data_IF_471890533375
#
_entry.id   IF_471890533375
#
_cell.length_a   1.000
_cell.length_b   1.000
_cell.length_c   1.000
_cell.angle_alpha   90.00
_cell.angle_beta   90.00
_cell.angle_gamma   90.00
#
_symmetry.space_group_name_H-M   'P 1'
#
loop_
_entity.id
_entity.type
_entity.pdbx_description
1 polymer ?
#
# COMPACT_ATOMS: atom_id res chain seq x y z
N UNK A 1 -25.00 31.31 -13.57
CA UNK A 1 -25.36 30.27 -12.40
C UNK A 1 -24.45 29.26 -13.17
N UNK A 2 -22.67 29.50 -12.23
CA UNK A 2 -21.93 28.53 -12.71
C UNK A 2 -22.38 26.68 -12.55
N UNK A 3 -22.55 26.14 -13.83
CA UNK A 3 -22.41 24.68 -13.99
C UNK A 3 -21.03 24.16 -13.69
N UNK A 4 -20.41 24.23 -12.04
CA UNK A 4 -18.44 23.72 -12.26
C UNK A 4 -19.22 22.32 -12.88
N UNK A 5 -18.86 21.82 -13.75
CA UNK A 5 -18.89 20.91 -14.52
C UNK A 5 -18.02 19.91 -13.54
N UNK A 6 -19.19 19.18 -12.95
CA UNK A 6 -18.50 17.91 -11.47
C UNK A 6 -17.42 17.06 -12.21
N UNK A 7 -16.21 16.76 -11.89
CA UNK A 7 -15.16 15.87 -12.39
C UNK A 7 -15.47 14.74 -12.00
N UNK A 8 -15.56 13.73 -12.74
CA UNK A 8 -16.17 12.61 -12.39
C UNK A 8 -14.36 11.75 -11.73
N UNK A 9 -14.69 11.38 -10.34
CA UNK A 9 -13.53 10.74 -10.22
C UNK A 9 -13.00 9.57 -11.22
N UNK A 10 -11.99 9.61 -11.15
CA UNK A 10 -10.73 8.59 -11.74
C UNK A 10 -11.22 7.28 -11.18
N UNK A 11 -11.27 6.11 -11.88
CA UNK A 11 -12.09 4.84 -11.34
C UNK A 11 -11.14 4.27 -10.04
N UNK A 12 -9.60 4.30 -9.93
CA UNK A 12 -9.54 3.76 -8.81
C UNK A 12 -9.65 4.59 -7.42
N UNK A 13 -10.03 6.16 -7.63
CA UNK A 13 -10.76 7.11 -6.70
C UNK A 13 -12.02 6.56 -6.63
N UNK A 14 -12.88 5.95 -7.47
CA UNK A 14 -14.42 5.47 -7.36
C UNK A 14 -14.69 3.94 -6.75
N UNK A 15 -13.38 3.44 -7.09
CA UNK A 15 -13.33 1.76 -6.78
C UNK A 15 -11.86 1.56 -5.63
N UNK A 16 -11.19 2.43 -4.97
CA UNK A 16 -10.24 1.54 -3.72
C UNK A 16 -10.00 0.05 -4.15
N UNK A 17 -11.30 -0.72 -4.01
CA UNK A 17 -10.86 -2.01 -3.28
C UNK A 17 -11.00 -2.59 -4.59
N UNK A 18 -11.04 -2.30 -5.75
CA UNK A 18 -11.21 -2.65 -6.97
C UNK A 18 -9.64 -2.67 -7.67
N UNK A 19 -8.77 -3.55 -7.47
CA UNK A 19 -7.23 -3.43 -8.24
C UNK A 19 -7.58 -3.52 -9.28
N UNK A 20 -5.80 -3.13 -10.58
CA UNK A 20 -6.58 -3.61 -11.80
C UNK A 20 -5.89 -4.67 -12.11
N UNK A 21 -6.55 -5.10 -12.95
CA UNK A 21 -6.63 -6.82 -13.81
C UNK A 21 -7.40 -7.69 -12.76
N UNK A 22 -8.56 -7.21 -12.15
CA UNK A 22 -9.57 -7.82 -10.81
C UNK A 22 -11.22 -7.90 -11.93
N UNK A 23 -11.93 -8.89 -11.80
CA UNK A 23 -12.74 -9.18 -12.58
C UNK A 23 -14.13 -8.06 -12.55
N UNK A 24 -13.64 -7.41 -11.31
CA UNK A 24 -14.57 -6.32 -10.97
C UNK A 24 -15.10 -5.27 -12.07
N UNK A 25 -13.37 -5.00 -13.04
CA UNK A 25 -13.10 -4.32 -14.38
C UNK A 25 -14.50 -4.74 -15.56
N UNK A 26 -14.02 -5.84 -15.44
CA UNK A 26 -14.82 -6.92 -16.86
C UNK A 26 -16.07 -7.60 -16.38
N UNK A 27 -16.50 -7.47 -15.52
CA UNK A 27 -17.80 -8.31 -14.84
C UNK A 27 -18.36 -8.33 -13.30
N UNK A 28 -18.43 -6.59 -13.34
CA UNK A 28 -18.65 -6.12 -12.09
C UNK A 28 -19.26 -4.84 -11.98
N UNK A 29 -19.08 -3.80 -10.99
CA UNK A 29 -19.44 -2.70 -10.88
C UNK A 29 -19.00 -1.55 -11.55
N UNK A 30 -17.06 -1.78 -11.31
CA UNK A 30 -16.30 -1.05 -11.85
C UNK A 30 -16.29 -1.06 -13.92
N UNK A 31 -17.32 -1.78 -14.08
CA UNK A 31 -17.39 -2.33 -15.83
C UNK A 31 -18.07 -1.14 -16.61
N UNK A 32 -19.43 -1.09 -15.55
CA UNK A 32 -20.27 0.16 -16.09
C UNK A 32 -19.58 1.61 -15.80
N UNK A 33 -18.86 1.79 -15.02
CA UNK A 33 -18.02 2.72 -14.16
C UNK A 33 -17.24 3.60 -15.18
N UNK A 34 -16.40 2.38 -15.65
CA UNK A 34 -14.83 2.52 -16.23
C UNK A 34 -15.56 2.96 -17.79
N UNK A 35 -16.85 2.56 -18.39
CA UNK A 35 -16.93 2.92 -19.79
C UNK A 35 -17.79 4.39 -19.75
N UNK A 36 -18.59 4.49 -18.64
CA UNK A 36 -18.97 6.07 -18.59
C UNK A 36 -18.15 6.98 -18.21
N UNK A 37 -16.89 6.58 -17.25
CA UNK A 37 -15.94 7.95 -16.90
C UNK A 37 -15.07 8.15 -18.36
N UNK A 38 -14.86 6.85 -19.35
CA UNK A 38 -13.97 6.83 -20.08
C UNK A 38 -14.74 8.03 -21.29
N UNK A 39 -16.32 7.56 -21.53
CA UNK A 39 -17.14 8.52 -22.48
C UNK A 39 -16.79 9.96 -22.28
N UNK A 40 -17.15 9.90 -20.90
CA UNK A 40 -16.97 11.19 -20.39
C UNK A 40 -15.78 11.48 -20.60
N UNK A 41 -14.30 11.08 -20.00
CA UNK A 41 -13.26 11.76 -20.77
C UNK A 41 -12.79 12.48 -21.47
N UNK A 42 -13.40 11.57 -22.76
CA UNK A 42 -13.03 11.20 -24.29
C UNK A 42 -13.79 12.53 -24.29
N UNK A 43 -15.16 13.15 -24.00
CA UNK A 43 -15.85 14.20 -24.87
C UNK A 43 -15.33 15.55 -24.38
N UNK A 44 -13.99 15.56 -23.07
CA UNK A 44 -13.64 16.97 -23.02
C UNK A 44 -12.84 17.22 -23.96
N UNK A 45 -12.24 18.75 -24.00
CA UNK A 45 -11.46 19.07 -24.69
C UNK A 45 -9.76 18.58 -24.63
N UNK A 46 -8.72 18.23 -25.14
CA UNK A 46 -7.76 17.63 -25.14
C UNK A 46 -6.91 18.38 -23.84
N UNK A 47 -7.23 19.73 -24.04
CA UNK A 47 -6.52 20.58 -22.77
C UNK A 47 -6.91 20.07 -21.63
N UNK A 48 -8.61 19.94 -21.69
CA UNK A 48 -8.96 19.71 -20.08
C UNK A 48 -8.67 17.80 -19.97
N UNK A 49 -8.16 17.32 -20.85
CA UNK A 49 -8.25 15.87 -20.61
C UNK A 49 -7.30 15.88 -20.01
N UNK A 50 -5.76 16.85 -20.52
CA UNK A 50 -4.49 16.61 -20.14
C UNK A 50 -4.54 17.42 -18.49
N UNK A 51 -5.07 17.99 -18.37
CA UNK A 51 -5.52 19.22 -16.63
C UNK A 51 -6.05 18.15 -15.74
N UNK A 52 -6.86 17.25 -16.30
CA UNK A 52 -7.54 16.43 -15.87
C UNK A 52 -6.55 15.11 -15.10
N UNK A 53 -5.92 14.43 -16.52
CA UNK A 53 -4.84 13.57 -15.42
C UNK A 53 -3.47 13.91 -15.08
N UNK A 54 -3.30 15.16 -14.93
CA UNK A 54 -2.42 16.00 -14.16
C UNK A 54 -2.80 16.38 -12.75
N UNK A 55 -4.43 16.50 -12.43
CA UNK A 55 -4.72 16.21 -11.42
C UNK A 55 -4.85 15.43 -10.68
N UNK A 56 -5.15 13.90 -11.41
CA UNK A 56 -5.29 12.53 -11.10
C UNK A 56 -4.64 11.58 -11.61
N UNK A 57 -3.37 11.90 -11.25
CA UNK A 57 -2.94 10.55 -11.62
C UNK A 57 -2.94 9.45 -10.91
N UNK A 58 -2.43 8.23 -11.53
CA UNK A 58 -2.58 6.74 -11.23
C UNK A 58 -1.77 6.87 -10.20
N UNK A 59 -2.04 5.45 -9.06
CA UNK A 59 -1.29 5.06 -8.07
C UNK A 59 -0.30 4.02 -8.36
N UNK A 60 0.96 4.07 -7.90
CA UNK A 60 1.58 3.19 -8.23
C UNK A 60 1.84 1.98 -8.97
N UNK A 61 0.78 1.27 -8.27
CA UNK A 61 0.23 -0.32 -8.78
C UNK A 61 -0.53 -0.06 -9.77
N UNK A 62 -0.82 1.17 -10.40
CA UNK A 62 -1.35 1.10 -11.55
C UNK A 62 -1.29 2.49 -12.60
N UNK A 63 0.17 2.86 -12.85
CA UNK A 63 0.75 3.65 -13.45
C UNK A 63 0.49 3.83 -14.79
N UNK A 64 0.06 2.88 -15.44
CA UNK A 64 0.02 3.06 -16.59
C UNK A 64 -1.64 3.16 -17.39
N UNK A 65 -2.41 2.94 -16.27
CA UNK A 65 -3.40 3.24 -16.24
C UNK A 65 -4.33 3.86 -17.19
N UNK A 66 -3.52 5.30 -17.37
CA UNK A 66 -4.21 6.25 -18.68
C UNK A 66 -3.47 5.79 -20.44
N UNK A 67 -2.70 5.31 -20.31
CA UNK A 67 -1.76 4.98 -21.43
C UNK A 67 -1.52 3.26 -21.56
N UNK A 68 -2.42 2.32 -21.59
CA UNK A 68 -2.62 0.99 -21.48
C UNK A 68 -1.71 0.16 -23.75
N UNK A 69 -1.83 1.08 -24.18
CA UNK A 69 -1.14 1.14 -25.26
C UNK A 69 0.31 0.36 -25.56
N UNK A 70 1.02 0.10 -24.56
CA UNK A 70 2.07 -0.60 -24.48
C UNK A 70 1.58 -1.96 -23.21
N UNK A 71 1.85 -2.65 -23.72
CA UNK A 71 1.34 -4.21 -22.77
C UNK A 71 2.21 -4.21 -21.74
N UNK A 72 1.83 -5.65 -20.91
CA UNK A 72 2.19 -6.07 -19.81
C UNK A 72 4.47 -6.32 -20.00
N UNK A 73 4.92 -5.31 -21.25
CA UNK A 73 6.00 -4.88 -21.59
C UNK A 73 7.11 -4.72 -20.64
N UNK A 74 7.29 -3.92 -19.96
CA UNK A 74 7.92 -3.40 -19.14
C UNK A 74 7.78 -4.80 -18.18
N UNK A 75 8.88 -5.57 -18.11
CA UNK A 75 8.78 -6.53 -17.01
C UNK A 75 9.91 -6.53 -16.42
N UNK A 76 10.35 -5.33 -16.47
CA UNK A 76 11.25 -4.63 -15.37
C UNK A 76 10.22 -4.28 -13.94
N UNK A 77 8.61 -3.61 -14.35
CA UNK A 77 7.90 -3.63 -13.30
C UNK A 77 6.84 -4.89 -12.21
N UNK A 78 6.94 -5.99 -12.97
CA UNK A 78 7.06 -7.32 -12.65
C UNK A 78 8.17 -8.22 -12.18
N UNK A 79 7.80 -8.62 -10.37
CA UNK A 79 9.19 -9.25 -10.17
C UNK A 79 8.23 -10.95 -11.00
N UNK A 80 9.27 -11.47 -11.66
CA UNK A 80 9.07 -13.05 -11.84
C UNK A 80 9.49 -13.94 -11.36
N UNK A 81 10.61 -13.16 -10.09
CA UNK A 81 11.32 -14.91 -9.59
C UNK A 81 11.06 -15.92 -8.84
N UNK A 82 9.46 -15.59 -8.67
CA UNK A 82 8.92 -16.64 -7.99
C UNK A 82 8.96 -17.78 -8.49
N UNK A 83 9.39 -18.98 -7.30
CA UNK A 83 9.31 -20.43 -7.68
C UNK A 83 8.10 -21.15 -8.21
N UNK A 84 6.81 -20.36 -7.77
CA UNK A 84 5.30 -20.59 -8.23
C UNK A 84 5.43 -20.19 -9.68
N UNK A 85 5.88 -18.94 -10.35
CA UNK A 85 6.05 -18.47 -11.06
C UNK A 85 4.42 -17.53 -10.61
N UNK A 86 4.53 -17.05 -9.48
CA UNK A 86 3.75 -15.95 -9.02
C UNK A 86 4.14 -14.44 -9.53
N UNK A 87 3.55 -13.71 -9.62
CA UNK A 87 3.90 -11.96 -10.04
C UNK A 87 3.85 -11.00 -8.87
N UNK A 88 4.69 -10.53 -8.60
CA UNK A 88 4.66 -9.26 -7.70
C UNK A 88 5.16 -8.20 -8.33
N UNK A 89 3.94 -7.13 -8.23
CA UNK A 89 4.50 -5.54 -9.16
C UNK A 89 5.23 -4.90 -7.81
N UNK A 90 6.14 -4.67 -8.46
CA UNK A 90 7.00 -3.71 -7.63
C UNK A 90 6.27 -2.01 -7.99
N UNK A 91 6.68 -1.37 -6.38
CA UNK A 91 6.12 0.15 -6.87
C UNK A 91 7.40 1.14 -7.14
N UNK A 92 8.84 0.35 -6.72
CA UNK A 92 9.98 1.00 -7.70
C UNK A 92 10.50 0.19 -7.91
N UNK A 93 11.92 0.71 -8.90
CA UNK A 93 12.60 -0.27 -9.66
C UNK A 93 13.46 -1.37 -8.45
N UNK A 94 13.55 -2.88 -8.52
CA UNK A 94 13.85 -3.76 -8.18
C UNK A 94 13.53 -3.77 -6.69
N UNK A 95 12.58 -3.20 -5.80
CA UNK A 95 11.46 -3.36 -4.99
C UNK A 95 12.32 -2.89 -4.00
N UNK A 96 13.23 -1.42 -4.22
CA UNK A 96 13.60 -0.57 -3.07
C UNK A 96 13.12 0.09 -2.63
N UNK A 97 13.36 0.11 -1.00
CA UNK A 97 12.22 1.25 -0.25
C UNK A 97 12.93 2.87 -0.36
N UNK A 98 12.02 3.72 -0.76
CA UNK A 98 12.10 5.06 -0.85
C UNK A 98 12.97 5.49 0.02
N UNK A 99 12.80 5.35 0.97
CA UNK A 99 13.53 5.74 2.74
C UNK A 99 14.62 4.67 3.10
N UNK A 100 15.51 5.09 4.00
CA UNK A 100 16.41 4.27 4.28
C UNK A 100 16.66 5.19 5.62
N UNK A 101 17.44 4.61 7.17
CA UNK A 101 18.16 4.72 8.02
C UNK A 101 19.07 5.89 7.67
N UNK A 102 19.70 5.19 6.84
CA UNK A 102 21.06 6.10 6.29
C UNK A 102 20.76 6.87 5.20
N UNK A 103 19.55 7.13 4.52
CA UNK A 103 19.77 8.50 4.20
C UNK A 103 19.18 9.67 5.70
N UNK A 104 18.20 8.81 6.53
CA UNK A 104 18.09 10.07 7.05
C UNK A 104 18.89 9.96 8.50
N UNK A 105 20.41 9.16 8.88
CA UNK A 105 21.58 9.74 9.62
C UNK A 105 22.47 10.53 8.51
N UNK A 106 22.03 10.67 7.29
CA UNK A 106 23.14 11.34 6.55
C UNK A 106 22.63 13.01 6.27
N UNK A 107 21.03 12.65 6.42
CA UNK A 107 21.05 14.03 6.12
C UNK A 107 20.49 15.31 7.60
N UNK A 108 20.53 14.64 8.82
CA UNK A 108 20.94 14.65 9.95
C UNK A 108 19.34 15.35 10.52
N UNK A 109 18.36 14.24 9.82
CA UNK A 109 17.02 14.36 10.26
C UNK A 109 16.66 14.79 11.80
N UNK A 110 15.92 15.49 11.94
CA UNK A 110 15.66 16.30 13.28
C UNK A 110 14.21 16.62 13.55
N UNK A 111 13.35 16.39 12.79
CA UNK A 111 12.10 16.38 12.91
C UNK A 111 11.09 15.46 13.63
N UNK A 112 10.30 15.53 13.63
CA UNK A 112 9.01 14.73 14.15
C UNK A 112 9.69 13.21 14.36
N UNK A 113 8.85 12.11 15.58
CA UNK A 113 9.37 10.83 15.18
C UNK A 113 8.02 10.46 15.65
N UNK A 114 7.02 9.61 14.94
CA UNK A 114 5.67 8.89 15.16
C UNK A 114 5.92 7.56 15.62
N UNK A 115 6.40 6.68 16.62
CA UNK A 115 6.62 5.40 16.92
C UNK A 115 5.44 4.91 17.71
N UNK A 116 4.99 3.54 17.05
CA UNK A 116 3.81 2.92 16.90
C UNK A 116 4.12 1.34 17.01
N UNK A 117 3.22 0.91 17.95
CA UNK A 117 3.50 -0.47 18.50
C UNK A 117 2.83 -1.26 18.49
N UNK A 118 1.82 -2.61 18.70
CA UNK A 118 0.75 -2.95 19.07
C UNK A 118 -0.80 -2.79 18.27
N UNK A 119 -1.24 -3.42 17.97
CA UNK A 119 -2.35 -2.90 17.34
C UNK A 119 -3.80 -2.44 18.74
N UNK A 120 -4.49 -1.13 18.39
CA UNK A 120 -5.40 -0.92 19.28
C UNK A 120 -6.48 -0.57 18.32
N UNK A 121 -7.95 -1.43 18.38
CA UNK A 121 -9.07 -1.67 17.40
C UNK A 121 -9.74 -0.18 17.82
N UNK A 122 -9.78 0.44 18.85
CA UNK A 122 -10.85 1.13 19.50
C UNK A 122 -10.44 2.90 19.10
N UNK A 123 -9.06 3.22 18.75
CA UNK A 123 -8.60 4.42 18.38
C UNK A 123 -8.16 4.32 16.72
N UNK A 124 -7.95 5.50 15.98
CA UNK A 124 -7.67 5.94 14.74
C UNK A 124 -6.77 6.89 15.20
N UNK A 125 -5.15 5.92 15.51
CA UNK A 125 -3.84 6.68 15.75
C UNK A 125 -2.45 5.90 15.45
N UNK A 126 -1.42 6.28 15.76
CA UNK A 126 -0.70 5.45 15.83
C UNK A 126 -0.55 4.21 15.57
N UNK A 127 -1.26 3.62 16.42
CA UNK A 127 -1.30 1.76 16.56
C UNK A 127 -2.25 1.62 14.99
N UNK A 128 -2.74 2.41 14.12
CA UNK A 128 -3.58 1.98 12.77
C UNK A 128 -2.12 1.50 11.94
N UNK A 129 -0.86 2.10 12.35
CA UNK A 129 0.38 1.71 11.71
C UNK A 129 0.62 0.13 11.30
N UNK A 130 0.57 -0.09 12.64
CA UNK A 130 0.48 -1.01 12.81
C UNK A 130 -0.13 -2.67 11.67
N UNK A 131 0.92 -3.83 11.64
CA UNK A 131 0.11 -4.93 10.60
C UNK A 131 -0.75 -5.44 11.31
N UNK A 132 -0.74 -5.64 12.62
CA UNK A 132 -1.88 -6.21 13.55
C UNK A 132 -2.96 -5.79 13.88
N UNK A 133 -3.17 -4.02 12.96
CA UNK A 133 -4.39 -3.68 13.37
C UNK A 133 -5.59 -4.20 12.53
N UNK A 134 -7.10 -4.58 13.16
CA UNK A 134 -8.10 -5.16 12.87
C UNK A 134 -8.78 -4.57 11.74
N UNK A 135 -8.43 -4.30 10.60
CA UNK A 135 -8.45 -3.02 9.53
C UNK A 135 -9.11 -3.88 8.47
N UNK A 136 -10.16 -4.29 8.03
CA UNK A 136 -10.47 -5.24 6.69
C UNK A 136 -10.47 -4.60 5.75
N UNK A 137 -9.46 -4.84 4.69
CA UNK A 137 -9.58 -4.24 3.08
C UNK A 137 -10.23 -5.64 1.67
N UNK A 138 -10.12 -5.31 0.70
CA UNK A 138 -9.93 -6.07 -0.01
C UNK A 138 -8.95 -5.82 -1.31
N UNK A 139 -8.44 -7.10 -1.63
CA UNK A 139 -7.33 -6.86 -2.26
C UNK A 139 -6.95 -7.95 -3.35
N UNK A 140 -7.76 -8.38 -4.31
CA UNK A 140 -8.26 -9.98 -4.79
C UNK A 140 -8.07 -11.00 -4.43
N UNK A 141 -9.09 -10.41 -2.97
CA UNK A 141 -9.40 -10.97 -1.91
C UNK A 141 -10.09 -10.53 -0.45
N UNK A 142 -10.32 -10.70 0.45
CA UNK A 142 -10.83 -10.19 2.22
C UNK A 142 -9.87 -10.46 2.95
N UNK A 143 -9.10 -9.46 3.78
CA UNK A 143 -7.78 -9.74 4.39
C UNK A 143 -9.05 -8.98 5.56
N UNK A 144 -8.67 -9.67 6.93
CA UNK A 144 -8.82 -8.81 8.23
C UNK A 144 -7.84 -7.88 8.49
N UNK A 145 -6.26 -7.91 8.02
CA UNK A 145 -5.33 -7.16 8.49
C UNK A 145 -4.31 -7.35 7.32
N UNK A 146 -3.03 -6.46 7.81
CA UNK A 146 -2.30 -6.12 6.93
C UNK A 146 -1.17 -7.83 6.87
N UNK A 147 -1.03 -8.00 7.77
CA UNK A 147 -0.56 -9.11 8.17
C UNK A 147 -0.55 -10.23 7.50
N UNK A 148 -2.32 -10.72 7.60
CA UNK A 148 -2.60 -11.64 6.71
C UNK A 148 -2.32 -11.71 5.22
N UNK A 149 -2.27 -10.70 4.71
CA UNK A 149 -2.07 -9.89 3.50
C UNK A 149 -0.68 -10.58 3.46
N UNK A 150 -0.15 -10.20 3.74
CA UNK A 150 1.40 -10.38 4.22
C UNK A 150 2.10 -12.05 4.00
N UNK A 151 1.78 -12.72 4.70
CA UNK A 151 1.79 -14.44 5.18
C UNK A 151 0.94 -14.75 4.22
N UNK A 152 -0.46 -14.50 3.56
CA UNK A 152 -1.18 -14.66 2.23
C UNK A 152 -0.16 -14.93 1.00
N UNK A 153 0.61 -13.82 0.96
CA UNK A 153 1.66 -13.59 -0.50
C UNK A 153 2.88 -14.05 -0.36
N UNK A 154 2.99 -13.99 0.93
CA UNK A 154 4.15 -15.43 1.29
C UNK A 154 4.21 -16.33 0.35
N UNK A 155 3.08 -16.87 1.14
CA UNK A 155 2.50 -18.74 0.88
C UNK A 155 2.49 -18.25 -1.07
N UNK A 156 2.00 -17.81 -1.57
CA UNK A 156 1.59 -17.54 -3.22
C UNK A 156 2.79 -17.58 -3.50
N UNK A 157 3.84 -16.61 -2.82
CA UNK A 157 5.14 -16.93 -3.66
C UNK A 157 5.85 -17.72 -3.71
N UNK A 158 5.66 -18.43 -3.11
CA UNK A 158 6.42 -19.93 -2.67
C UNK A 158 5.71 -21.38 -3.03
N UNK A 159 4.38 -21.06 -3.41
CA UNK A 159 3.11 -21.99 -3.92
C UNK A 159 2.83 -23.09 -2.78
N UNK A 160 3.13 -22.45 -1.77
CA UNK A 160 2.13 -23.23 -0.95
C UNK A 160 0.68 -23.01 -0.52
N UNK A 161 0.00 -23.65 -1.01
CA UNK A 161 -1.04 -23.59 -1.00
C UNK A 161 -2.23 -23.60 0.42
N UNK A 162 -1.47 -24.70 0.76
CA UNK A 162 -1.97 -25.55 1.79
C UNK A 162 -1.99 -24.29 3.34
N UNK A 163 -0.81 -23.56 2.88
CA UNK A 163 -0.56 -22.69 4.24
C UNK A 163 -1.32 -21.54 3.91
N UNK A 164 -1.65 -21.12 2.52
CA UNK A 164 -2.63 -19.87 1.99
C UNK A 164 -3.92 -20.12 2.33
N UNK A 165 -4.04 -21.55 2.42
CA UNK A 165 -5.48 -21.63 2.75
C UNK A 165 -6.19 -21.91 4.48
N UNK A 166 -4.53 -22.48 5.35
CA UNK A 166 -5.25 -21.74 6.51
C UNK A 166 -5.17 -20.65 6.84
N UNK A 167 -3.91 -19.98 6.53
CA UNK A 167 -3.39 -18.14 6.63
C UNK A 167 -4.96 -17.47 6.15
N UNK A 168 -5.65 -18.19 5.20
CA UNK A 168 -7.15 -17.32 5.27
C UNK A 168 -8.07 -17.41 5.77
N UNK A 169 -8.05 -18.92 6.60
CA UNK A 169 -9.20 -19.15 7.07
C UNK A 169 -8.94 -18.62 9.06
N UNK A 170 -7.42 -18.50 9.20
CA UNK A 170 -7.17 -17.52 10.80
C UNK A 170 -7.86 -15.90 10.98
N UNK A 171 -7.86 -15.94 12.00
CA UNK A 171 -8.81 -14.47 12.17
C UNK A 171 -7.60 -13.87 13.43
N UNK A 172 -6.49 -15.10 13.78
CA UNK A 172 -5.39 -14.07 14.53
C UNK A 172 -4.38 -13.46 14.30
N UNK A 173 -4.16 -12.64 13.88
CA UNK A 173 -2.62 -11.93 13.22
C UNK A 173 -1.14 -13.06 14.20
N UNK A 174 -1.28 -13.44 15.63
CA UNK A 174 -0.52 -14.65 16.14
C UNK A 174 0.28 -15.33 15.10
N UNK A 175 -1.30 -16.02 15.05
CA UNK A 175 -0.97 -17.41 14.35
C UNK A 175 -1.59 -17.29 12.40
N UNK A 176 -1.72 -16.20 12.03
CA UNK A 176 -1.21 -16.11 10.59
C UNK A 176 0.12 -15.73 10.20
N UNK A 177 0.97 -14.97 11.43
CA UNK A 177 2.21 -14.79 11.24
C UNK A 177 3.13 -16.41 11.63
N UNK A 178 3.04 -17.08 12.33
CA UNK A 178 3.09 -18.67 12.60
C UNK A 178 3.28 -19.06 11.36
N UNK A 179 1.98 -19.48 11.04
CA UNK A 179 1.98 -20.23 9.50
C UNK A 179 2.95 -19.64 8.33
N UNK A 180 2.75 -18.20 8.61
CA UNK A 180 3.87 -18.31 7.36
C UNK A 180 5.26 -18.13 7.33
N UNK A 181 6.09 -18.30 8.85
CA UNK A 181 6.99 -18.93 9.43
C UNK A 181 7.10 -20.59 8.86
N UNK A 182 6.29 -20.74 8.63
CA UNK A 182 6.06 -22.60 8.21
C UNK A 182 5.88 -22.91 6.28
N UNK A 183 5.84 -21.83 5.73
CA UNK A 183 5.54 -21.62 4.71
C UNK A 183 7.06 -22.59 3.96
N UNK A 184 6.15 -23.39 3.11
CA UNK A 184 7.70 -24.19 2.32
C UNK A 184 8.46 -23.77 1.34
N UNK A 185 9.18 -24.52 0.92
CA UNK A 185 10.15 -23.76 -0.20
C UNK A 185 10.75 -22.26 0.22
N UNK A 186 11.20 -21.80 1.25
CA UNK A 186 11.13 -20.21 1.55
C UNK A 186 12.69 -20.13 1.24
N UNK A 187 12.91 -19.07 0.30
CA UNK A 187 14.28 -19.15 -0.11
C UNK A 187 14.58 -16.93 0.48
N UNK A 188 15.11 -16.87 1.79
CA UNK A 188 15.21 -15.54 1.66
C UNK A 188 15.64 -14.66 0.87
N UNK A 189 16.16 -14.51 -0.01
CA UNK A 189 16.83 -13.88 -1.01
C UNK A 189 15.56 -13.72 -2.14
N UNK A 190 14.68 -14.50 -2.40
CA UNK A 190 13.27 -14.21 -3.15
C UNK A 190 12.72 -13.88 -2.58
N UNK A 191 12.44 -13.38 -0.97
CA UNK A 191 11.30 -12.84 -0.25
C UNK A 191 11.68 -11.16 0.09
N UNK A 192 13.02 -11.33 0.38
CA UNK A 192 13.80 -9.61 0.61
C UNK A 192 13.77 -8.76 -0.85
N UNK A 193 13.69 -9.60 -2.18
CA UNK A 193 13.25 -8.79 -2.89
C UNK A 193 11.77 -8.33 -3.17
N UNK A 194 10.53 -9.15 -2.72
CA UNK A 194 9.33 -9.02 -2.90
C UNK A 194 8.54 -8.23 -1.73
N UNK A 195 9.15 -8.73 -0.76
CA UNK A 195 8.61 -8.41 0.73
C UNK A 195 8.15 -7.08 0.90
N UNK A 196 8.80 -5.93 0.30
CA UNK A 196 8.75 -4.46 0.43
C UNK A 196 7.39 -4.66 0.11
N UNK A 197 7.59 -4.57 -1.30
CA UNK A 197 6.29 -4.46 -2.19
C UNK A 197 4.99 -4.99 -1.81
N UNK A 198 5.17 -5.64 -1.06
CA UNK A 198 3.90 -6.52 -0.74
C UNK A 198 3.32 -5.62 0.22
N UNK A 199 4.41 -5.38 1.08
CA UNK A 199 4.05 -4.41 2.48
C UNK A 199 3.46 -2.99 1.79
N UNK A 200 3.64 -2.62 0.91
CA UNK A 200 3.44 -1.36 0.25
C UNK A 200 1.99 -1.46 -0.36
N UNK A 201 1.53 -2.19 -1.00
CA UNK A 201 -0.01 -2.80 -1.62
C UNK A 201 -0.59 -3.00 -0.48
N UNK A 202 -0.58 -3.62 0.42
CA UNK A 202 -1.26 -4.34 1.38
C UNK A 202 -1.81 -2.67 2.50
N UNK A 203 -1.07 -1.89 2.58
CA UNK A 203 -0.92 -0.67 3.29
C UNK A 203 -1.53 0.29 2.38
N UNK A 204 -1.60 0.27 0.97
CA UNK A 204 -2.02 1.38 0.13
C UNK A 204 -3.67 0.72 0.41
N UNK A 205 -3.56 -0.82 0.18
CA UNK A 205 -5.55 -1.08 0.34
C UNK A 205 -5.76 -0.51 1.50
N UNK A 206 -5.23 -0.92 2.75
CA UNK A 206 -5.77 -0.87 4.21
C UNK A 206 -6.31 1.34 4.04
N UNK A 207 -5.34 1.95 4.08
CA UNK A 207 -5.17 3.25 3.80
C UNK A 207 -6.26 4.05 3.30
N UNK A 208 -6.68 3.47 1.57
CA UNK A 208 -7.40 4.33 0.95
C UNK A 208 -8.67 3.42 0.69
N UNK A 209 -8.86 2.29 1.28
CA UNK A 209 -10.30 2.10 1.80
C UNK A 209 -11.21 2.35 2.68
N UNK A 210 -10.05 3.31 4.10
CA UNK A 210 -11.20 3.93 5.05
C UNK A 210 -10.55 5.23 5.06
N UNK A 211 -11.53 6.19 5.07
CA UNK A 211 -11.20 7.54 5.06
C UNK A 211 -10.75 8.26 6.56
N UNK A 212 -10.83 7.47 7.75
CA UNK A 212 -10.13 7.85 8.76
C UNK A 212 -8.87 7.23 9.13
N UNK A 213 -8.38 6.25 8.39
CA UNK A 213 -6.80 6.25 8.75
C UNK A 213 -5.99 6.40 7.02
N UNK A 214 -7.11 7.00 6.31
CA UNK A 214 -6.38 8.00 5.11
C UNK A 214 -5.54 8.88 6.02
N UNK A 215 -7.35 10.15 6.31
CA UNK A 215 -6.82 10.72 7.17
C UNK A 215 -5.59 11.16 8.05
N UNK A 216 -5.71 10.25 9.02
CA UNK A 216 -4.39 10.12 10.07
C UNK A 216 -3.19 9.53 9.42
N UNK A 217 -2.97 8.73 8.42
CA UNK A 217 -1.82 8.73 7.35
C UNK A 217 -1.49 10.07 6.79
N UNK A 218 -2.09 10.67 6.50
CA UNK A 218 -1.75 12.01 5.51
C UNK A 218 -1.15 13.06 6.50
N UNK A 219 -1.70 13.18 8.19
CA UNK A 219 -1.82 13.78 8.54
C UNK A 219 -0.52 13.98 9.52
N UNK A 220 0.44 12.59 9.52
CA UNK A 220 1.38 12.63 9.85
C UNK A 220 2.67 12.95 9.02
N UNK A 221 2.66 13.79 7.65
CA UNK A 221 3.20 14.68 6.41
C UNK A 221 4.37 15.30 7.80
N UNK A 222 5.88 14.85 7.18
CA UNK A 222 6.80 15.54 7.73
C UNK A 222 7.17 14.56 8.59
N UNK A 223 6.66 13.65 9.45
CA UNK A 223 7.29 13.01 10.29
C UNK A 223 7.88 11.77 9.76
N UNK A 224 8.72 11.27 10.62
CA UNK A 224 9.26 9.75 10.43
C UNK A 224 8.22 8.49 11.23
N UNK A 225 7.74 7.74 10.62
CA UNK A 225 6.58 6.63 11.38
C UNK A 225 7.81 5.51 11.88
N UNK A 226 8.15 5.25 12.80
CA UNK A 226 9.06 4.52 13.79
C UNK A 226 8.07 3.11 13.92
N UNK A 227 8.38 1.84 13.61
CA UNK A 227 7.87 0.12 14.05
C UNK A 227 8.81 0.30 15.12
N UNK A 228 7.80 0.64 16.24
CA UNK A 228 9.08 0.91 17.87
C UNK A 228 9.29 -0.66 18.47
N UNK A 229 8.80 -1.71 17.57
CA UNK A 229 9.40 -2.95 17.88
C UNK A 229 10.22 -3.26 18.86
N UNK A 230 10.58 -3.98 20.19
CA UNK A 230 11.59 -3.86 20.51
C UNK A 230 12.50 -5.25 20.09
N UNK A 231 11.26 -5.90 19.65
CA UNK A 231 11.99 -8.01 19.18
C UNK A 231 11.64 -7.87 17.27
N UNK A 232 11.90 -6.57 16.79
CA UNK A 232 12.02 -6.62 15.05
C UNK A 232 13.04 -5.37 14.94
N UNK A 233 14.27 -5.89 14.07
CA UNK A 233 14.97 -5.61 13.21
C UNK A 233 15.31 -5.47 11.97
N UNK A 234 14.17 -5.54 11.59
CA UNK A 234 13.82 -5.67 9.88
C UNK A 234 12.63 -4.80 9.55
N UNK A 235 11.60 -5.08 10.18
CA UNK A 235 10.24 -3.71 10.10
C UNK A 235 10.03 -3.11 10.63
N UNK A 236 10.87 -3.40 12.09
CA UNK A 236 11.06 -2.22 13.05
C UNK A 236 12.41 -1.80 13.30
N UNK A 237 12.81 -0.62 14.42
CA UNK A 237 13.80 -0.40 14.88
C UNK A 237 15.01 -1.20 15.98
N UNK A 238 13.74 -2.27 16.67
CA UNK A 238 14.60 -3.22 17.29
C UNK A 238 14.57 -2.18 18.90
N UNK A 239 13.77 -1.53 19.23
CA UNK A 239 13.71 -0.78 20.38
C UNK A 239 12.20 -0.38 20.84
N UNK A 240 11.97 -0.21 21.79
CA UNK A 240 10.31 0.19 22.75
C UNK A 240 10.46 1.11 22.49
N UNK A 241 8.67 2.36 22.46
CA UNK A 241 8.11 3.20 22.11
C UNK A 241 8.56 4.23 23.37
N UNK A 242 9.05 3.46 24.56
CA UNK A 242 9.67 4.13 25.95
C UNK A 242 11.19 4.10 26.03
N UNK A 243 12.23 3.94 24.96
CA UNK A 243 13.62 4.21 25.23
C UNK A 243 13.41 5.08 23.64
N UNK A 244 14.57 6.05 24.46
CA UNK A 244 15.33 7.46 23.56
C UNK A 244 15.51 7.12 21.99
N UNK A 245 16.59 5.86 22.32
CA UNK A 245 16.86 4.80 21.35
C UNK A 245 15.96 5.24 19.40
N UNK A 246 14.57 4.44 20.59
CA UNK A 246 13.56 4.92 19.22
C UNK A 246 13.90 6.04 18.23
N UNK A 247 14.29 7.05 18.79
CA UNK A 247 13.98 8.43 18.34
C UNK A 247 15.27 9.14 17.57
N UNK A 248 16.01 8.22 17.64
CA UNK A 248 17.63 8.34 16.97
C UNK A 248 17.88 7.23 15.96
N UNK A 249 18.31 7.64 14.69
CA UNK A 249 18.10 6.81 13.56
C UNK A 249 19.85 6.10 13.77
N UNK A 250 20.55 6.71 14.09
CA UNK A 250 21.83 6.28 14.01
C UNK A 250 22.20 5.50 15.35
N UNK A 251 21.18 5.18 15.90
CA UNK A 251 21.25 4.01 17.07
C UNK A 251 19.75 2.83 16.97
N UNK A 252 19.42 2.65 16.05
CA UNK A 252 18.55 1.55 15.04
C UNK A 252 19.41 0.78 15.09
N UNK A 253 18.97 -0.52 15.93
CA UNK A 253 19.51 -1.66 15.48
C UNK A 253 18.48 -2.56 14.68
N UNK A 254 17.68 -1.83 14.51
CA UNK A 254 17.20 -2.49 13.01
C UNK A 254 16.41 -2.08 11.78
N UNK A 255 16.00 -1.78 10.52
CA UNK A 255 15.98 -0.88 9.76
C UNK A 255 14.68 -0.39 9.26
N UNK A 256 13.67 -0.55 10.13
CA UNK A 256 12.47 0.24 10.32
C UNK A 256 11.56 0.35 8.79
N UNK A 257 11.74 -0.79 8.30
CA UNK A 257 11.44 -0.96 7.12
C UNK A 257 9.61 -0.60 7.01
N UNK A 258 9.17 -1.06 7.94
CA UNK A 258 7.73 -0.85 7.89
C UNK A 258 7.00 0.90 7.72
N UNK A 259 7.90 1.68 9.14
CA UNK A 259 7.92 2.87 8.98
C UNK A 259 7.97 3.32 7.82
N UNK A 260 8.64 3.16 6.63
CA UNK A 260 9.50 3.78 5.45
C UNK A 260 8.75 3.62 4.76
N UNK A 261 7.44 2.15 4.53
CA UNK A 261 6.65 1.49 3.60
C UNK A 261 5.37 2.98 4.01
N UNK A 262 4.83 2.93 4.88
CA UNK A 262 4.02 3.56 5.27
C UNK A 262 4.32 5.32 5.14
N UNK A 263 5.06 5.56 5.35
CA UNK A 263 5.59 7.08 4.52
C UNK A 263 5.99 7.11 3.16
N UNK A 264 6.45 6.05 2.74
CA UNK A 264 5.99 5.76 0.62
C UNK A 264 4.77 5.86 0.38
N UNK A 265 3.95 5.01 1.31
CA UNK A 265 2.09 4.76 1.00
C UNK A 265 1.31 5.87 1.25
N UNK A 266 1.93 7.06 2.15
CA UNK A 266 1.55 8.27 2.53
C UNK A 266 1.70 9.21 1.25
N UNK A 267 3.03 9.23 1.03
CA UNK A 267 3.52 10.02 -0.24
C UNK A 267 2.44 9.91 -1.70
N UNK A 268 2.47 8.58 -1.99
CA UNK A 268 1.53 7.65 -2.87
C UNK A 268 0.26 8.38 -2.58
N UNK A 269 -0.48 8.34 -1.74
CA UNK A 269 -2.03 8.55 -0.83
C UNK A 269 -1.78 10.40 -1.05
N UNK A 270 -0.79 10.86 -0.68
CA UNK A 270 -1.02 12.73 -0.71
C UNK A 270 -1.19 12.96 -2.47
N UNK A 271 -0.40 12.37 -3.29
CA UNK A 271 -0.41 12.55 -4.32
C UNK A 271 -1.65 12.02 -5.37
N UNK A 272 -2.48 11.23 -5.04
CA UNK A 272 -3.18 10.71 -5.69
C UNK A 272 -5.13 11.08 -5.24
N UNK A 273 -4.62 11.59 -4.06
CA UNK A 273 -5.49 12.67 -3.36
C UNK A 273 -5.36 13.78 -3.61
N UNK A 274 -4.67 14.41 -4.08
CA UNK A 274 -4.50 15.98 -3.65
C UNK A 274 -5.13 17.01 -4.22
N UNK A 275 -5.98 16.28 -5.07
CA UNK A 275 -7.49 17.54 -5.87
C UNK A 275 -8.18 16.52 -5.90
N UNK A 276 -8.67 15.84 -4.88
CA UNK A 276 -9.86 15.25 -4.45
C UNK A 276 -11.21 16.28 -4.25
N UNK A 277 -10.78 16.87 -3.73
CA UNK A 277 -12.12 18.57 -3.65
C UNK A 277 -12.86 18.79 -4.66
N UNK A 278 -11.40 18.74 -6.19
CA UNK A 278 -12.16 19.18 -7.37
C UNK A 278 -13.13 18.33 -7.62
N UNK A 279 -13.20 17.02 -7.35
CA UNK A 279 -14.74 15.43 -7.60
C UNK A 279 -15.54 15.47 -7.51
N UNK A 280 -16.94 15.40 -8.25
CA UNK A 280 -17.95 14.79 -7.77
C UNK A 280 -18.46 14.07 -6.47
N UNK A 281 -18.52 14.96 -5.25
CA UNK A 281 -18.75 13.62 -4.07
C UNK A 281 -19.55 12.47 -3.84
N UNK A 282 -20.25 12.27 -5.45
CA UNK A 282 -21.24 11.31 -5.46
C UNK A 282 -20.58 10.11 -6.05
N UNK A 283 -19.05 10.31 -6.98
CA UNK A 283 -18.29 9.56 -7.72
C UNK A 283 -17.12 9.31 -6.89
N UNK A 284 -16.93 9.51 -5.52
CA UNK A 284 -15.76 9.43 -4.71
C UNK A 284 -16.29 8.20 -4.05
N UNK A 285 -15.49 7.20 -3.77
CA UNK A 285 -15.79 5.76 -3.18
C UNK A 285 -15.09 5.71 -1.71
#
# INVERSE_FOLDING_TARGET
MNQSSQLWAPPWLRYPHIPLGAAGWRMGAGESYLIQWSQWLASLPAAAQQQYRAWFPPPPHQRDFYDPGYGLSDRDEYWTGSPSGYLVQHWRAAGRPRYSREQLVAAGYDGQFVPFWKPNADVVGPESCCQWQPTPFHWFGNYRCAEQYLMAEKARVFGDDAKLAQIMDSDDPGHMRKLGRQVRNFEPEVWDAVKYSIVLTANYAKFTQDPQLRAYLLSTTGSVLVEASPLDTVWGVGFSQSSVKAYQPAHWRGQNLLGFALMEVRDAIARVYANIDRLDPATVG
#
